data_IF_429996529681
#
_entry.id   IF_429996529681
#
_cell.length_a   1.000
_cell.length_b   1.000
_cell.length_c   1.000
_cell.angle_alpha   90.00
_cell.angle_beta   90.00
_cell.angle_gamma   90.00
#
_symmetry.space_group_name_H-M   'P 1'
#
loop_
_entity.id
_entity.type
_entity.pdbx_description
1 polymer ?
#
# COMPACT_ATOMS: atom_id res chain seq x y z
N UNK A 1 66.11 41.28 29.89
CA UNK A 1 66.41 41.40 31.02
C UNK A 1 65.32 41.06 32.19
N UNK A 2 65.64 40.09 33.24
CA UNK A 2 66.51 40.10 33.65
C UNK A 2 65.92 39.02 34.44
N UNK A 3 66.72 37.54 35.14
CA UNK A 3 66.86 36.55 35.91
C UNK A 3 67.27 37.00 37.35
N UNK A 4 67.40 36.47 38.05
CA UNK A 4 67.14 34.74 38.69
C UNK A 4 66.74 35.27 39.99
N UNK A 5 66.71 33.24 40.80
CA UNK A 5 67.39 33.09 42.01
C UNK A 5 66.20 32.53 42.86
N UNK A 6 66.17 31.84 43.54
CA UNK A 6 67.02 30.71 44.65
C UNK A 6 66.61 30.74 45.76
N UNK A 7 66.38 29.13 46.53
CA UNK A 7 67.18 29.05 47.51
C UNK A 7 65.73 27.90 48.10
N UNK A 8 66.24 26.62 48.41
CA UNK A 8 67.29 25.34 48.78
C UNK A 8 66.55 24.84 50.23
N UNK A 9 66.67 24.04 50.39
CA UNK A 9 67.15 22.91 51.27
C UNK A 9 65.95 22.67 52.80
N UNK A 10 65.81 21.81 53.03
CA UNK A 10 65.22 20.47 53.84
C UNK A 10 65.13 19.15 54.04
N UNK A 11 66.26 18.29 53.70
CA UNK A 11 66.08 17.34 54.30
C UNK A 11 65.66 16.55 55.52
N UNK A 12 64.57 15.81 55.67
CA UNK A 12 64.88 14.65 56.98
C UNK A 12 64.15 12.99 56.47
N UNK A 13 64.56 12.59 56.59
CA UNK A 13 64.45 10.64 56.51
C UNK A 13 63.86 10.41 57.53
N UNK A 14 62.75 9.79 57.46
CA UNK A 14 62.71 8.61 58.82
C UNK A 14 62.04 7.80 58.07
N UNK A 15 62.39 6.34 57.97
CA UNK A 15 61.89 5.20 57.62
C UNK A 15 60.83 4.71 58.85
N UNK A 16 59.67 3.92 58.47
CA UNK A 16 59.44 3.40 59.21
C UNK A 16 58.11 2.32 58.38
N UNK A 17 58.29 0.98 58.25
CA UNK A 17 57.51 -0.54 58.28
C UNK A 17 56.18 -0.24 57.50
N UNK A 18 56.68 -1.15 56.72
CA UNK A 18 55.52 -1.75 55.78
C UNK A 18 54.49 -2.96 56.85
N UNK A 19 53.29 -3.24 56.30
CA UNK A 19 53.00 -4.38 56.32
C UNK A 19 51.76 -4.48 54.83
N UNK A 20 52.48 -6.05 54.69
CA UNK A 20 51.57 -6.45 53.45
C UNK A 20 50.27 -6.65 53.39
N UNK A 21 49.58 -5.93 52.86
CA UNK A 21 48.17 -6.46 52.98
C UNK A 21 47.93 -7.03 51.32
N UNK A 22 47.45 -8.10 51.71
CA UNK A 22 47.08 -8.96 50.42
C UNK A 22 45.93 -8.70 49.80
N UNK A 23 46.07 -8.00 48.44
CA UNK A 23 44.96 -7.59 47.55
C UNK A 23 44.40 -8.82 47.33
N UNK A 24 42.91 -9.23 47.87
CA UNK A 24 42.31 -10.60 47.17
C UNK A 24 42.06 -9.59 45.35
N UNK A 25 42.11 -10.04 44.65
CA UNK A 25 41.57 -9.94 43.25
C UNK A 25 40.55 -11.14 43.43
N UNK A 26 39.38 -10.06 43.46
CA UNK A 26 37.88 -10.72 42.97
C UNK A 26 37.68 -10.56 41.90
N UNK A 27 38.54 -11.31 41.03
CA UNK A 27 38.03 -11.40 39.35
C UNK A 27 36.52 -11.42 39.71
N UNK A 28 35.35 -10.11 39.62
CA UNK A 28 34.48 -10.25 38.92
C UNK A 28 33.93 -10.93 37.65
N UNK A 29 33.72 -11.95 37.90
CA UNK A 29 32.67 -12.62 36.88
C UNK A 29 31.32 -12.11 36.54
N UNK A 30 31.87 -10.65 35.09
CA UNK A 30 30.88 -10.53 34.80
C UNK A 30 30.02 -11.17 34.05
N UNK A 31 28.78 -11.43 34.57
CA UNK A 31 27.90 -12.59 34.00
C UNK A 31 27.40 -12.06 33.34
N UNK A 32 27.50 -11.85 31.57
CA UNK A 32 26.98 -11.36 30.90
C UNK A 32 26.07 -12.11 30.64
N UNK A 33 24.80 -11.77 31.08
CA UNK A 33 23.40 -12.47 30.83
C UNK A 33 23.04 -11.77 29.69
N UNK A 34 23.40 -12.14 28.66
CA UNK A 34 22.50 -12.81 27.05
C UNK A 34 21.39 -12.97 27.75
N UNK A 35 20.26 -11.38 27.64
CA UNK A 35 19.16 -11.70 28.14
C UNK A 35 18.20 -13.11 27.30
N UNK A 36 18.34 -14.32 27.33
CA UNK A 36 17.62 -15.00 26.77
C UNK A 36 16.39 -15.35 26.60
N UNK A 37 16.00 -14.00 25.29
CA UNK A 37 14.52 -14.33 24.99
C UNK A 37 14.06 -15.39 24.45
N UNK A 38 12.56 -15.54 24.94
CA UNK A 38 12.19 -16.67 24.26
C UNK A 38 12.01 -17.12 22.93
N UNK A 39 12.47 -18.23 22.38
CA UNK A 39 12.21 -18.59 20.87
C UNK A 39 11.65 -18.29 19.90
N UNK A 40 10.43 -17.96 20.44
CA UNK A 40 9.28 -17.14 19.89
C UNK A 40 9.49 -15.58 19.74
N UNK A 41 10.30 -14.89 20.39
CA UNK A 41 10.85 -13.20 20.05
C UNK A 41 11.26 -13.56 19.12
N UNK A 42 11.04 -12.71 17.41
CA UNK A 42 11.84 -12.39 16.73
C UNK A 42 12.12 -10.69 16.51
N UNK A 43 11.97 -9.97 17.41
CA UNK A 43 12.34 -8.85 17.50
C UNK A 43 11.91 -8.20 19.07
N UNK A 44 12.58 -7.28 19.23
CA UNK A 44 12.56 -6.60 20.62
C UNK A 44 12.72 -4.54 19.93
N UNK A 45 11.50 -4.29 20.39
CA UNK A 45 11.42 -2.40 20.08
C UNK A 45 11.05 -1.73 20.99
N UNK A 46 12.57 -1.12 21.48
CA UNK A 46 12.39 -0.34 23.15
C UNK A 46 11.34 -1.08 24.20
N UNK A 47 11.87 -2.41 24.46
CA UNK A 47 11.28 -3.27 25.01
C UNK A 47 10.07 -4.01 24.95
N UNK A 48 9.71 -3.80 23.99
CA UNK A 48 8.23 -4.33 23.11
C UNK A 48 8.52 -5.31 22.16
N UNK A 49 8.09 -6.49 22.43
CA UNK A 49 8.30 -8.26 21.93
C UNK A 49 7.53 -8.02 20.64
N UNK A 50 8.28 -8.32 19.76
CA UNK A 50 7.44 -8.59 18.35
C UNK A 50 7.64 -10.29 18.01
N UNK A 51 6.58 -11.00 17.85
CA UNK A 51 6.59 -12.21 18.24
C UNK A 51 6.61 -13.22 17.06
N UNK A 52 6.87 -14.46 16.67
CA UNK A 52 6.69 -15.74 15.59
C UNK A 52 5.41 -15.65 14.86
N UNK A 53 4.48 -15.47 15.99
CA UNK A 53 3.12 -15.68 15.13
C UNK A 53 2.29 -14.67 15.09
N UNK A 54 2.74 -13.33 15.30
CA UNK A 54 2.51 -12.25 14.73
C UNK A 54 2.67 -11.47 13.23
N UNK A 55 4.16 -11.75 13.20
CA UNK A 55 5.12 -12.06 11.81
C UNK A 55 4.18 -13.40 10.82
N UNK A 56 4.11 -14.42 11.22
CA UNK A 56 3.10 -15.26 10.64
C UNK A 56 1.63 -15.22 10.53
N UNK A 57 1.12 -14.46 10.97
CA UNK A 57 -0.56 -14.19 10.81
C UNK A 57 -0.54 -12.97 9.57
N UNK A 58 0.65 -12.06 9.70
CA UNK A 58 0.58 -10.91 8.41
C UNK A 58 1.08 -11.62 7.77
N UNK A 59 2.21 -12.66 7.33
CA UNK A 59 2.52 -12.83 5.88
C UNK A 59 1.62 -13.91 5.82
N UNK A 60 0.89 -14.44 6.07
CA UNK A 60 -0.24 -15.16 5.67
C UNK A 60 -1.37 -14.67 5.01
N UNK A 61 -1.71 -13.41 5.07
CA UNK A 61 -2.35 -12.56 4.73
C UNK A 61 -1.82 -11.89 3.55
N UNK A 62 -0.69 -12.02 2.94
CA UNK A 62 0.07 -11.48 1.51
C UNK A 62 0.45 -12.98 0.65
N UNK A 63 0.29 -14.21 1.14
CA UNK A 63 0.35 -15.35 0.55
C UNK A 63 -0.76 -15.87 -0.45
N UNK A 64 -0.42 -15.47 -1.82
CA UNK A 64 -1.67 -15.94 -2.30
C UNK A 64 -2.19 -17.81 -2.52
N UNK A 65 -3.20 -18.32 -1.30
CA UNK A 65 -3.52 -19.14 -1.04
C UNK A 65 -4.02 -20.11 -2.81
N UNK A 66 -4.24 -19.70 -3.58
CA UNK A 66 -3.96 -20.21 -4.93
C UNK A 66 -2.67 -20.69 -5.56
N UNK A 67 -1.96 -19.37 -5.04
CA UNK A 67 -0.75 -19.54 -5.85
C UNK A 67 0.25 -20.67 -5.29
N UNK A 68 1.15 -20.80 -6.57
CA UNK A 68 2.31 -21.71 -6.06
C UNK A 68 3.31 -21.52 -4.89
N UNK A 69 3.30 -22.59 -4.12
CA UNK A 69 4.06 -22.44 -2.84
C UNK A 69 5.32 -21.76 -2.76
N UNK A 70 5.69 -20.90 -2.08
CA UNK A 70 6.92 -19.82 -2.20
C UNK A 70 8.34 -20.95 -1.87
N UNK A 71 9.35 -20.85 -2.42
CA UNK A 71 10.70 -21.30 -1.82
C UNK A 71 11.06 -20.94 -0.31
N UNK A 72 11.69 -21.74 0.77
CA UNK A 72 11.76 -21.49 1.86
C UNK A 72 12.40 -20.38 1.72
N UNK A 73 13.61 -20.00 1.22
CA UNK A 73 14.39 -18.77 0.99
C UNK A 73 13.40 -17.33 1.13
N UNK A 74 12.46 -17.43 -0.16
CA UNK A 74 11.15 -16.56 -0.89
C UNK A 74 10.79 -16.41 0.66
N UNK A 75 9.98 -17.47 1.36
CA UNK A 75 8.98 -17.47 2.50
C UNK A 75 9.57 -16.78 3.36
N UNK A 76 11.09 -16.28 3.75
CA UNK A 76 12.08 -16.09 4.73
C UNK A 76 12.12 -14.63 4.77
N UNK A 77 12.58 -14.53 3.24
CA UNK A 77 12.70 -12.94 2.85
C UNK A 77 11.73 -12.47 2.78
N UNK A 78 10.46 -12.89 2.91
CA UNK A 78 9.17 -11.84 3.02
C UNK A 78 8.57 -12.02 4.14
N UNK A 79 9.06 -12.96 4.99
CA UNK A 79 9.18 -12.85 6.72
C UNK A 79 9.62 -12.26 7.31
N UNK A 80 11.13 -11.80 6.44
CA UNK A 80 11.83 -10.55 7.53
C UNK A 80 11.37 -8.85 6.82
N UNK A 81 10.97 -9.38 5.30
CA UNK A 81 9.87 -7.66 5.09
C UNK A 81 9.02 -7.06 6.14
N UNK A 82 8.09 -8.36 6.81
CA UNK A 82 6.89 -8.38 7.22
C UNK A 82 7.48 -7.75 8.73
N UNK A 83 8.89 -8.28 9.06
CA UNK A 83 8.81 -8.58 10.51
C UNK A 83 9.74 -6.57 10.98
N UNK A 84 10.14 -6.05 9.76
CA UNK A 84 11.11 -4.94 9.30
C UNK A 84 9.71 -3.57 9.50
N UNK A 85 8.79 -4.31 9.05
CA UNK A 85 7.37 -3.19 8.85
C UNK A 85 6.61 -3.34 10.39
N UNK A 86 6.84 -4.34 10.80
CA UNK A 86 6.10 -4.51 12.55
C UNK A 86 6.87 -3.95 13.16
N UNK A 87 8.34 -3.49 13.27
CA UNK A 87 9.20 -2.76 13.46
C UNK A 87 9.21 -1.97 13.90
N UNK A 88 8.78 -1.14 12.38
CA UNK A 88 8.85 0.33 12.13
C UNK A 88 7.23 1.06 12.78
N UNK A 89 6.34 -0.11 12.23
CA UNK A 89 5.21 0.16 12.97
C UNK A 89 4.83 0.70 14.29
N UNK A 90 5.69 -0.61 15.28
CA UNK A 90 5.90 -0.44 16.28
C UNK A 90 6.79 0.83 16.97
N UNK A 91 7.92 1.63 16.27
CA UNK A 91 8.38 2.68 16.32
C UNK A 91 7.34 3.69 16.41
N UNK A 92 6.68 3.79 15.18
CA UNK A 92 5.47 5.18 14.98
C UNK A 92 4.38 4.90 16.05
N UNK A 93 4.22 3.81 16.46
CA UNK A 93 2.73 3.55 17.66
C UNK A 93 3.15 4.59 19.11
N UNK A 94 4.62 4.06 18.91
CA UNK A 94 5.45 4.75 20.18
C UNK A 94 5.46 5.96 20.27
N UNK A 95 5.84 6.64 18.99
CA UNK A 95 6.00 7.98 19.00
C UNK A 95 4.45 8.66 18.63
N UNK A 96 3.27 7.80 18.48
CA UNK A 96 2.19 8.36 18.23
C UNK A 96 1.39 8.32 19.31
N UNK A 97 1.76 7.59 20.41
CA UNK A 97 1.25 7.41 22.10
C UNK A 97 1.98 8.78 22.77
N UNK A 98 2.98 8.73 22.98
CA UNK A 98 3.98 9.89 23.61
C UNK A 98 3.58 11.28 22.93
N UNK A 99 2.88 10.99 22.30
CA UNK A 99 2.52 12.78 21.31
C UNK A 99 0.88 12.46 21.66
N UNK A 100 0.07 11.99 22.38
CA UNK A 100 -1.56 12.00 22.44
C UNK A 100 -2.11 12.02 21.18
N UNK A 101 -1.58 11.12 20.20
CA UNK A 101 -2.55 10.78 19.05
C UNK A 101 -2.73 9.44 18.66
N UNK A 102 -3.17 8.67 19.57
CA UNK A 102 -3.35 7.44 19.65
C UNK A 102 -4.66 7.60 19.11
N UNK A 103 -5.44 6.41 18.38
CA UNK A 103 -7.03 6.79 18.29
C UNK A 103 -7.67 6.36 19.21
N UNK A 104 -8.93 6.99 19.29
CA UNK A 104 -10.12 6.91 20.14
C UNK A 104 -11.19 5.58 19.89
N UNK A 105 -12.54 5.29 20.80
CA UNK A 105 -13.02 3.64 20.70
C UNK A 105 -13.88 4.33 19.56
N UNK A 106 -14.28 6.16 19.11
CA UNK A 106 -15.26 6.27 18.55
C UNK A 106 -14.47 6.28 17.20
N UNK A 107 -13.44 6.84 16.88
CA UNK A 107 -12.80 6.21 15.42
C UNK A 107 -12.42 5.26 15.32
N UNK A 108 -12.04 4.23 16.31
CA UNK A 108 -12.05 3.24 15.15
C UNK A 108 -13.91 1.97 15.51
N UNK A 109 -14.75 2.56 16.38
CA UNK A 109 -16.29 2.21 15.95
C UNK A 109 -16.02 2.35 14.37
N UNK A 110 -15.88 4.09 14.11
CA UNK A 110 -16.44 4.29 12.96
C UNK A 110 -15.53 3.75 11.52
N UNK A 111 -14.69 3.76 11.96
CA UNK A 111 -13.89 3.20 10.51
C UNK A 111 -14.05 1.62 10.52
N UNK A 112 -14.64 0.98 11.30
CA UNK A 112 -15.20 -0.41 11.45
C UNK A 112 -16.20 -0.40 11.14
N UNK A 113 -17.16 0.38 11.27
CA UNK A 113 -18.45 0.58 10.45
C UNK A 113 -18.21 0.85 8.95
N UNK A 114 -17.62 1.71 8.56
CA UNK A 114 -17.05 2.07 7.36
C UNK A 114 -16.70 0.37 6.33
N UNK A 115 -15.78 -0.17 6.92
CA UNK A 115 -15.32 -1.52 6.45
C UNK A 115 -16.12 -2.52 6.43
N UNK A 116 -17.26 -2.45 7.25
CA UNK A 116 -18.42 -3.36 7.07
C UNK A 116 -19.44 -3.65 6.26
N UNK A 117 -19.94 -1.58 5.97
CA UNK A 117 -20.90 -1.43 5.85
C UNK A 117 -20.97 -2.07 4.01
N UNK A 118 -19.94 -2.58 3.53
CA UNK A 118 -20.81 -2.99 2.23
C UNK A 118 -21.10 -4.61 2.17
N UNK A 119 -20.38 -5.18 3.55
CA UNK A 119 -21.05 -6.62 3.19
C UNK A 119 -22.32 -6.76 4.38
N UNK A 120 -22.87 -7.94 4.20
CA UNK A 120 -23.67 -8.55 4.96
C UNK A 120 -22.96 -8.95 6.37
N UNK A 121 -23.66 -9.42 6.97
CA UNK A 121 -22.89 -9.88 8.12
C UNK A 121 -22.02 -11.76 8.13
N UNK A 122 -23.17 -12.36 7.65
CA UNK A 122 -22.10 -13.30 6.79
C UNK A 122 -20.93 -13.11 6.50
N UNK A 123 -21.23 -12.39 5.09
CA UNK A 123 -19.68 -12.39 4.21
C UNK A 123 -18.83 -12.12 5.27
N UNK A 124 -19.29 -10.68 5.69
CA UNK A 124 -18.01 -10.30 6.70
C UNK A 124 -17.22 -11.21 7.83
N UNK A 125 -18.37 -12.07 8.91
CA UNK A 125 -17.60 -13.41 9.28
C UNK A 125 -16.74 -13.92 9.12
N UNK A 126 -17.30 -14.46 7.62
CA UNK A 126 -16.33 -15.31 6.44
C UNK A 126 -15.45 -14.53 6.36
N UNK A 127 -14.88 -13.63 5.90
CA UNK A 127 -13.61 -12.62 5.08
C UNK A 127 -12.72 -13.04 6.90
N UNK A 128 -13.40 -12.51 8.18
CA UNK A 128 -12.75 -12.71 8.97
C UNK A 128 -11.92 -13.88 9.48
N UNK A 129 -12.67 -14.77 9.66
CA UNK A 129 -12.44 -16.44 9.74
C UNK A 129 -11.17 -16.56 8.77
N UNK A 130 -11.29 -15.94 7.04
CA UNK A 130 -10.78 -16.79 5.73
C UNK A 130 -9.22 -15.83 6.69
N UNK A 131 -9.02 -14.82 7.19
CA UNK A 131 -7.35 -14.07 7.55
C UNK A 131 -7.34 -14.59 8.86
N UNK A 132 -8.11 -15.70 9.44
CA UNK A 132 -7.70 -16.03 10.94
C UNK A 132 -7.57 -14.61 12.10
N UNK A 133 -8.77 -14.11 11.90
CA UNK A 133 -9.05 -12.35 12.69
C UNK A 133 -10.54 -12.84 13.49
N UNK A 134 -10.44 -12.30 14.16
CA UNK A 134 -11.78 -11.72 15.44
C UNK A 134 -12.15 -10.56 14.78
N UNK A 135 -13.27 -9.81 15.75
CA UNK A 135 -13.46 -8.58 15.44
C UNK A 135 -12.75 -7.61 16.22
N UNK A 136 -12.34 -8.30 17.82
CA UNK A 136 -11.51 -7.37 18.39
C UNK A 136 -9.70 -7.69 17.40
N UNK A 137 -8.91 -7.94 16.99
CA UNK A 137 -8.36 -8.32 16.39
C UNK A 137 -8.11 -7.35 15.24
N UNK A 138 -9.49 -7.02 14.63
CA UNK A 138 -9.48 -6.18 13.54
C UNK A 138 -9.90 -4.95 13.96
N UNK A 139 -10.33 -4.44 15.35
CA UNK A 139 -10.48 -2.87 15.91
C UNK A 139 -9.14 -2.52 16.36
N UNK A 140 -8.16 -3.73 16.82
CA UNK A 140 -7.30 -3.56 17.28
C UNK A 140 -5.96 -2.69 16.01
N UNK A 141 -6.06 -3.36 14.80
CA UNK A 141 -5.41 -3.46 14.18
C UNK A 141 -5.82 -1.91 13.33
N UNK A 142 -7.42 -1.67 13.42
CA UNK A 142 -7.72 -0.32 12.99
C UNK A 142 -7.18 1.06 14.00
N UNK A 143 -6.93 0.45 15.29
CA UNK A 143 -6.30 1.68 16.57
C UNK A 143 -5.25 2.08 16.13
N UNK A 144 -4.25 0.90 15.64
CA UNK A 144 -2.70 0.79 15.36
C UNK A 144 -2.90 1.88 13.84
N UNK A 145 -3.58 1.15 12.81
CA UNK A 145 -3.62 2.22 11.40
C UNK A 145 -3.70 3.82 11.68
N UNK A 146 -4.85 3.81 12.22
CA UNK A 146 -5.51 5.25 12.63
C UNK A 146 -4.40 5.93 13.34
N UNK A 147 -3.86 5.43 14.29
CA UNK A 147 -2.72 6.17 15.32
C UNK A 147 -1.51 6.40 14.41
N UNK A 148 -0.98 5.83 13.66
CA UNK A 148 0.57 5.99 12.92
C UNK A 148 -0.50 6.85 11.78
N UNK A 149 -1.90 6.90 11.28
CA UNK A 149 -2.14 8.09 10.68
C UNK A 149 -2.20 9.13 11.08
N UNK A 150 -2.55 9.33 12.23
CA UNK A 150 -3.02 11.01 12.92
C UNK A 150 -1.11 11.27 13.31
N UNK A 151 -0.39 10.47 13.23
CA UNK A 151 1.14 10.80 13.88
C UNK A 151 1.65 11.35 12.01
N UNK A 152 1.36 10.79 11.27
CA UNK A 152 2.09 11.11 10.26
C UNK A 152 1.22 12.10 9.45
N UNK A 153 0.11 12.64 10.06
CA UNK A 153 -0.32 13.67 9.34
C UNK A 153 0.33 14.47 9.98
N UNK A 154 0.11 14.56 11.06
CA UNK A 154 0.67 15.92 12.13
C UNK A 154 2.05 16.23 11.97
N UNK A 155 3.10 14.97 11.80
CA UNK A 155 4.45 15.45 11.63
C UNK A 155 5.31 15.70 10.02
N UNK A 156 4.14 15.21 9.37
CA UNK A 156 4.49 14.64 8.00
C UNK A 156 3.88 15.85 6.90
N UNK A 157 2.42 15.26 6.95
CA UNK A 157 1.24 15.66 5.75
C UNK A 157 1.54 17.40 5.95
N UNK A 158 1.55 17.79 7.23
CA UNK A 158 0.43 19.39 7.88
C UNK A 158 2.20 20.21 7.52
N UNK A 159 3.28 19.39 7.22
CA UNK A 159 4.37 19.89 6.87
C UNK A 159 4.57 20.18 5.59
N UNK A 160 4.03 20.07 4.33
CA UNK A 160 4.19 19.79 2.84
C UNK A 160 3.24 21.31 2.72
N UNK A 161 4.11 21.94 2.04
CA UNK A 161 3.31 23.41 1.33
C UNK A 161 3.94 23.52 -0.15
N UNK A 162 2.82 23.31 -0.79
CA UNK A 162 3.60 23.44 -2.20
C UNK A 162 3.39 25.20 -2.95
N UNK A 163 4.42 25.63 -3.40
CA UNK A 163 4.31 27.05 -3.63
C UNK A 163 3.60 27.18 -5.10
N UNK A 164 3.07 27.94 -5.71
CA UNK A 164 3.35 28.31 -7.12
C UNK A 164 4.51 28.43 -7.88
N UNK A 165 5.72 29.03 -7.30
CA UNK A 165 7.05 28.83 -7.84
C UNK A 165 7.10 27.44 -7.60
N UNK A 166 7.03 26.15 -7.08
CA UNK A 166 7.41 24.93 -7.28
C UNK A 166 6.66 24.43 -8.57
N UNK A 167 5.22 24.66 -8.55
CA UNK A 167 4.46 23.97 -9.87
C UNK A 167 4.96 25.07 -10.94
N UNK A 168 5.49 26.02 -11.03
CA UNK A 168 6.19 26.74 -12.39
C UNK A 168 7.40 26.10 -12.71
N UNK A 169 8.09 25.87 -11.48
CA UNK A 169 9.58 24.95 -11.43
C UNK A 169 9.15 23.32 -12.39
N UNK A 170 8.27 23.14 -11.68
CA UNK A 170 7.96 22.05 -12.23
C UNK A 170 7.04 21.64 -13.66
N UNK A 171 6.70 22.79 -13.74
CA UNK A 171 5.96 22.78 -15.39
C UNK A 171 6.87 22.97 -16.80
N UNK A 172 7.97 24.07 -16.32
CA UNK A 172 9.22 23.95 -17.06
C UNK A 172 9.98 23.28 -16.95
N UNK A 173 10.75 22.11 -15.89
CA UNK A 173 11.14 21.12 -16.30
C UNK A 173 10.60 19.88 -16.87
N UNK A 174 9.53 20.21 -16.90
CA UNK A 174 8.59 19.04 -17.44
C UNK A 174 7.66 18.96 -18.88
N UNK A 175 7.81 20.41 -19.45
CA UNK A 175 7.05 20.66 -20.55
C UNK A 175 6.41 19.39 -21.69
N UNK A 176 7.11 18.99 -21.43
CA UNK A 176 7.29 17.58 -22.84
C UNK A 176 6.22 16.88 -22.12
N UNK A 177 6.12 16.87 -20.82
CA UNK A 177 5.05 15.71 -20.16
C UNK A 177 3.61 16.39 -20.27
N UNK A 178 3.88 17.63 -20.46
CA UNK A 178 1.99 17.95 -20.65
C UNK A 178 1.66 18.69 -22.39
N UNK A 179 2.46 17.92 -23.05
CA UNK A 179 2.36 17.82 -24.39
C UNK A 179 1.51 16.45 -25.56
N UNK A 180 0.78 17.17 -25.50
CA UNK A 180 -0.06 16.27 -26.26
C UNK A 180 0.01 15.78 -27.89
N UNK A 181 0.28 14.91 -27.79
CA UNK A 181 1.43 14.69 -29.57
C UNK A 181 0.29 14.56 -30.53
N UNK A 182 -1.00 14.23 -30.15
CA UNK A 182 -2.12 13.88 -30.97
C UNK A 182 -3.62 13.63 -30.51
N UNK A 183 -4.70 13.98 -31.23
CA UNK A 183 -5.91 13.70 -30.96
C UNK A 183 -5.64 12.64 -29.58
N UNK A 184 -6.72 12.64 -28.31
CA UNK A 184 -6.69 12.02 -27.09
C UNK A 184 -8.18 11.48 -26.96
N UNK A 185 -9.02 10.49 -26.74
CA UNK A 185 -10.55 10.30 -26.74
C UNK A 185 -10.64 9.77 -24.85
N UNK A 186 -11.21 10.28 -24.36
CA UNK A 186 -11.54 10.30 -22.98
C UNK A 186 -12.79 8.80 -22.80
N UNK A 187 -12.97 7.59 -22.94
CA UNK A 187 -14.12 6.86 -23.35
C UNK A 187 -14.73 5.99 -22.33
N UNK A 188 -15.36 5.54 -21.90
CA UNK A 188 -15.98 4.73 -20.72
C UNK A 188 -16.91 3.83 -21.82
N UNK A 189 -16.95 2.62 -21.82
CA UNK A 189 -17.51 1.43 -22.15
C UNK A 189 -18.39 0.23 -21.38
N UNK A 190 -19.39 0.04 -21.96
CA UNK A 190 -20.71 -1.23 -21.56
C UNK A 190 -20.10 -2.21 -22.28
N UNK A 191 -19.42 -3.60 -22.07
CA UNK A 191 -19.49 -4.57 -22.60
C UNK A 191 -20.48 -5.93 -22.49
N UNK A 192 -21.18 -6.09 -23.42
CA UNK A 192 -22.13 -7.39 -23.33
C UNK A 192 -21.62 -8.42 -24.52
N UNK A 193 -21.50 -9.21 -23.74
CA UNK A 193 -20.96 -10.83 -24.38
C UNK A 193 -22.08 -11.78 -24.76
N UNK A 194 -22.63 -12.18 -25.75
CA UNK A 194 -23.36 -13.56 -26.40
C UNK A 194 -22.86 -14.76 -25.72
N UNK A 195 -22.29 -14.99 -24.45
CA UNK A 195 -22.26 -16.04 -24.43
C UNK A 195 -22.03 -15.98 -22.68
N UNK A 196 -21.75 -17.10 -22.31
CA UNK A 196 -21.22 -17.13 -20.49
C UNK A 196 -20.03 -16.82 -20.72
N UNK A 197 -19.53 -15.73 -19.31
CA UNK A 197 -18.53 -15.61 -19.13
C UNK A 197 -17.82 -16.24 -17.59
N UNK A 198 -16.67 -16.34 -18.01
CA UNK A 198 -16.31 -17.49 -16.77
C UNK A 198 -16.13 -16.78 -15.30
N UNK A 199 -15.60 -15.39 -15.75
CA UNK A 199 -15.42 -14.46 -14.07
C UNK A 199 -16.18 -13.46 -14.21
N UNK A 200 -17.36 -12.99 -14.00
CA UNK A 200 -18.30 -12.23 -13.57
C UNK A 200 -17.77 -11.07 -12.76
N UNK A 201 -18.01 -9.71 -12.71
CA UNK A 201 -17.74 -8.89 -12.16
C UNK A 201 -18.52 -7.55 -11.85
N UNK A 202 -19.62 -7.59 -12.47
CA UNK A 202 -20.57 -6.46 -12.15
C UNK A 202 -21.44 -6.73 -10.79
N UNK A 203 -21.72 -5.68 -10.28
CA UNK A 203 -22.58 -6.12 -8.92
C UNK A 203 -23.92 -6.61 -9.14
N UNK A 204 -24.31 -6.70 -10.17
CA UNK A 204 -25.47 -7.37 -10.19
C UNK A 204 -25.44 -9.13 -10.51
N UNK A 205 -23.92 -9.72 -10.77
CA UNK A 205 -23.90 -10.25 -11.58
C UNK A 205 -24.48 -11.11 -12.88
N UNK A 206 -24.76 -10.11 -13.56
CA UNK A 206 -26.01 -10.04 -14.21
C UNK A 206 -24.83 -10.85 -15.70
N UNK A 207 -25.51 -11.61 -15.96
CA UNK A 207 -24.61 -12.22 -17.51
C UNK A 207 -25.30 -12.82 -18.33
N UNK A 208 -25.17 -12.31 -19.74
CA UNK A 208 -26.16 -12.37 -21.08
C UNK A 208 -25.39 -13.61 -21.95
N UNK A 209 -25.94 -14.95 -21.45
CA UNK A 209 -25.38 -16.08 -22.02
C UNK A 209 -25.67 -16.64 -23.58
N UNK A 210 -26.29 -16.02 -23.76
CA UNK A 210 -26.49 -16.20 -25.53
C UNK A 210 -27.14 -14.92 -26.09
N UNK A 211 -27.20 -14.85 -27.28
CA UNK A 211 -27.59 -13.83 -28.40
C UNK A 211 -28.74 -13.00 -27.48
N UNK A 212 -30.52 -13.87 -27.45
CA UNK A 212 -31.23 -13.26 -27.58
C UNK A 212 -31.39 -12.50 -26.05
N UNK A 213 -30.44 -13.13 -24.82
CA UNK A 213 -29.94 -12.45 -23.71
C UNK A 213 -29.43 -11.48 -23.75
N UNK A 214 -28.31 -10.95 -24.60
CA UNK A 214 -27.78 -10.31 -24.88
C UNK A 214 -28.13 -9.03 -25.83
N UNK A 215 -29.18 -8.75 -26.42
CA UNK A 215 -29.90 -7.97 -27.18
C UNK A 215 -31.52 -7.90 -26.38
N UNK A 216 -31.32 -8.55 -25.04
CA UNK A 216 -32.43 -7.72 -24.23
C UNK A 216 -31.73 -6.76 -23.02
N UNK A 217 -30.57 -7.39 -22.80
CA UNK A 217 -29.21 -6.95 -21.88
C UNK A 217 -29.36 -4.68 -22.31
N UNK A 218 -28.98 -5.06 -23.96
CA UNK A 218 -28.74 -3.88 -24.22
C UNK A 218 -29.92 -3.04 -24.41
N UNK A 219 -31.16 -3.63 -24.92
CA UNK A 219 -32.04 -2.28 -24.65
C UNK A 219 -32.50 -2.00 -23.58
N UNK A 220 -32.53 -3.01 -22.69
CA UNK A 220 -32.27 -2.14 -20.96
C UNK A 220 -31.36 -1.14 -21.21
N UNK A 221 -30.56 -1.48 -21.30
CA UNK A 221 -29.62 -0.63 -20.85
C UNK A 221 -29.82 0.83 -22.07
N UNK A 222 -29.86 0.65 -22.82
CA UNK A 222 -30.18 1.94 -23.68
C UNK A 222 -31.66 2.84 -23.22
N UNK A 223 -32.24 2.26 -22.56
CA UNK A 223 -33.73 2.39 -22.28
C UNK A 223 -33.27 3.34 -20.76
N UNK A 224 -32.68 2.70 -20.22
CA UNK A 224 -32.03 3.39 -19.23
C UNK A 224 -31.37 4.47 -18.97
N UNK A 225 -30.28 4.30 -20.54
CA UNK A 225 -29.22 5.35 -20.44
C UNK A 225 -29.94 6.66 -21.23
N UNK A 226 -30.93 6.34 -21.94
CA UNK A 226 -31.91 7.44 -22.91
C UNK A 226 -33.07 8.10 -21.71
N UNK A 227 -33.30 7.28 -20.79
CA UNK A 227 -33.86 8.34 -19.31
C UNK A 227 -33.01 8.78 -18.72
N UNK A 228 -31.79 9.23 -18.59
CA UNK A 228 -30.92 9.92 -18.00
C UNK A 228 -30.26 9.10 -17.04
N UNK A 229 -30.42 7.81 -16.79
CA UNK A 229 -29.38 7.06 -16.12
C UNK A 229 -27.63 6.90 -15.97
N UNK A 230 -27.08 6.70 -14.62
CA UNK A 230 -25.51 7.51 -14.50
C UNK A 230 -25.11 6.26 -15.06
N UNK A 231 -24.12 6.37 -16.19
CA UNK A 231 -23.38 5.06 -17.39
C UNK A 231 -22.44 4.45 -16.24
N UNK A 232 -22.03 5.31 -15.68
CA UNK A 232 -20.72 4.26 -14.89
C UNK A 232 -21.45 3.36 -14.14
N UNK A 233 -22.43 3.85 -13.18
CA UNK A 233 -23.41 3.01 -12.63
C UNK A 233 -23.74 1.94 -13.06
N UNK A 234 -24.57 1.99 -14.20
CA UNK A 234 -24.77 0.74 -15.29
C UNK A 234 -23.55 -0.37 -15.66
N UNK A 235 -22.27 0.80 -15.65
CA UNK A 235 -21.98 0.09 -16.50
C UNK A 235 -20.76 -1.43 -15.30
N UNK A 236 -20.84 -0.51 -14.26
CA UNK A 236 -21.04 -1.37 -12.62
C UNK A 236 -21.79 -2.66 -12.30
N UNK A 237 -22.69 -2.41 -12.47
CA UNK A 237 -24.16 -2.96 -12.40
C UNK A 237 -24.21 -4.24 -13.99
N UNK A 238 -23.76 -3.67 -15.12
CA UNK A 238 -24.03 -4.88 -15.53
C UNK A 238 -23.25 -5.37 -16.86
N UNK A 239 -21.67 -4.77 -17.09
CA UNK A 239 -20.51 -4.85 -17.60
C UNK A 239 -20.22 -5.89 -17.43
N UNK A 240 -20.09 -6.46 -18.22
CA UNK A 240 -19.17 -8.24 -18.59
C UNK A 240 -17.77 -8.14 -18.78
N UNK A 241 -17.29 -6.69 -18.73
CA UNK A 241 -15.82 -6.51 -18.46
C UNK A 241 -15.16 -6.69 -17.64
N UNK A 242 -14.35 -7.25 -16.97
CA UNK A 242 -13.93 -7.42 -16.04
C UNK A 242 -12.95 -6.84 -15.18
N UNK A 243 -12.30 -5.64 -16.55
CA UNK A 243 -11.32 -4.78 -16.15
C UNK A 243 -11.37 -3.63 -15.72
N UNK A 244 -12.81 -3.45 -16.59
CA UNK A 244 -13.42 -1.55 -16.45
C UNK A 244 -14.53 -1.74 -15.82
N UNK A 245 -15.73 -2.92 -15.51
CA UNK A 245 -16.85 -2.95 -14.66
C UNK A 245 -16.60 -2.38 -13.19
N UNK A 246 -15.58 -2.64 -12.45
CA UNK A 246 -15.41 -1.89 -11.34
C UNK A 246 -15.21 -0.95 -11.48
N UNK A 247 -14.69 0.24 -12.30
CA UNK A 247 -14.45 1.61 -12.38
C UNK A 247 -15.20 2.40 -13.19
N UNK A 248 -16.63 1.54 -13.74
CA UNK A 248 -17.60 2.15 -14.56
C UNK A 248 -17.56 2.73 -15.97
N UNK A 249 -16.40 1.43 -16.26
CA UNK A 249 -16.20 1.74 -17.47
C UNK A 249 -15.17 1.91 -18.25
N UNK A 250 -14.69 2.84 -17.37
CA UNK A 250 -13.40 3.69 -17.60
C UNK A 250 -12.14 3.33 -18.63
N UNK A 251 -12.23 3.74 -19.47
CA UNK A 251 -10.56 2.98 -20.03
C UNK A 251 -9.94 4.46 -20.09
N UNK A 252 -9.66 5.42 -19.77
CA UNK A 252 -9.06 6.53 -19.63
C UNK A 252 -8.86 6.98 -21.54
N UNK A 253 -7.82 8.12 -21.53
CA UNK A 253 -7.69 8.29 -22.55
C UNK A 253 -6.74 7.33 -23.69
N UNK A 254 -7.54 7.20 -24.57
CA UNK A 254 -6.61 6.39 -26.12
C UNK A 254 -6.99 7.36 -27.06
N UNK A 255 -5.27 7.62 -27.72
CA UNK A 255 -4.89 8.18 -28.87
C UNK A 255 -5.64 7.74 -29.94
N UNK A 256 -5.48 8.53 -30.87
CA UNK A 256 -6.21 8.22 -31.92
C UNK A 256 -5.48 7.57 -32.68
N UNK A 257 -4.05 7.50 -32.97
CA UNK A 257 -3.20 6.33 -33.45
C UNK A 257 -3.54 4.71 -32.98
N UNK A 258 -4.01 4.78 -31.50
CA UNK A 258 -4.67 3.56 -30.78
C UNK A 258 -5.91 3.30 -31.63
N UNK A 259 -6.56 4.11 -31.81
CA UNK A 259 -7.99 4.03 -32.48
C UNK A 259 -8.49 3.86 -33.56
N UNK A 260 -7.07 3.93 -34.45
CA UNK A 260 -6.43 3.49 -36.07
C UNK A 260 -6.62 2.45 -36.22
N UNK A 261 -5.70 1.87 -34.82
CA UNK A 261 -5.36 0.22 -34.95
C UNK A 261 -6.76 -0.78 -34.65
N UNK A 262 -7.88 0.22 -33.80
CA UNK A 262 -9.30 -0.51 -33.69
C UNK A 262 -9.64 -0.89 -34.68
N UNK A 263 -11.25 -1.75 -33.95
CA UNK A 263 -12.02 -1.62 -35.37
C UNK A 263 -12.57 -0.81 -35.82
N UNK A 264 -13.12 -0.75 -36.70
CA UNK A 264 -13.11 0.49 -37.67
C UNK A 264 -14.36 1.14 -37.73
N UNK A 265 -15.74 -0.09 -37.17
CA UNK A 265 -16.66 0.65 -36.10
C UNK A 265 -16.32 1.47 -34.95
N UNK A 266 -15.50 0.62 -33.76
CA UNK A 266 -15.40 1.48 -32.81
C UNK A 266 -14.38 2.56 -33.39
N UNK A 267 -13.57 2.64 -34.37
CA UNK A 267 -13.00 4.53 -34.45
C UNK A 267 -14.22 5.18 -34.80
N UNK A 268 -14.56 5.00 -35.68
CA UNK A 268 -15.59 5.41 -37.05
C UNK A 268 -16.83 6.26 -35.27
N UNK A 269 -17.60 5.22 -34.43
CA UNK A 269 -17.76 5.59 -33.32
C UNK A 269 -17.46 6.96 -32.59
N UNK A 270 -16.45 6.51 -31.97
CA UNK A 270 -15.67 7.44 -31.07
C UNK A 270 -15.49 8.53 -31.49
N UNK A 271 -14.81 8.35 -32.74
CA UNK A 271 -14.77 9.60 -33.21
C UNK A 271 -16.33 10.81 -34.02
N UNK A 272 -16.95 10.13 -33.56
CA UNK A 272 -17.99 10.76 -34.31
C UNK A 272 -19.18 11.37 -32.88
N UNK A 273 -19.12 10.66 -31.74
CA UNK A 273 -19.70 11.30 -30.77
C UNK A 273 -19.11 12.89 -30.34
N UNK A 274 -19.64 13.43 -29.42
CA UNK A 274 -19.33 14.39 -29.02
C UNK A 274 -19.31 14.39 -27.09
N UNK A 275 -18.32 15.63 -26.78
CA UNK A 275 -18.05 14.91 -25.24
C UNK A 275 -19.69 15.20 -24.56
N UNK A 276 -19.62 13.96 -23.54
CA UNK A 276 -20.84 13.64 -22.77
C UNK A 276 -21.57 12.56 -23.19
N UNK A 277 -21.70 12.58 -24.67
CA UNK A 277 -22.25 11.86 -25.38
C UNK A 277 -22.10 10.18 -25.37
N UNK A 278 -23.47 9.60 -25.85
CA UNK A 278 -23.41 7.85 -25.22
C UNK A 278 -23.82 7.44 -27.29
N UNK A 279 -23.19 6.13 -27.78
CA UNK A 279 -23.20 5.67 -28.75
C UNK A 279 -24.35 4.65 -29.08
N UNK A 280 -25.12 4.74 -29.82
CA UNK A 280 -25.35 3.32 -30.13
C UNK A 280 -25.44 2.07 -29.96
N UNK A 281 -25.99 1.07 -29.79
CA UNK A 281 -24.35 -0.32 -29.42
C UNK A 281 -23.74 -0.92 -30.59
N UNK A 282 -22.95 -0.73 -30.65
CA UNK A 282 -21.92 -1.21 -31.68
C UNK A 282 -21.53 -2.73 -31.66
N UNK A 283 -21.65 -3.75 -32.54
CA UNK A 283 -20.84 -4.90 -32.69
C UNK A 283 -19.73 -5.31 -33.01
N UNK A 284 -18.92 -5.68 -32.27
CA UNK A 284 -17.08 -6.19 -32.89
C UNK A 284 -16.94 -7.49 -32.55
N UNK A 285 -16.16 -7.96 -33.07
CA UNK A 285 -15.88 -9.38 -33.33
C UNK A 285 -14.64 -9.88 -33.26
N UNK A 286 -13.79 -9.37 -32.14
CA UNK A 286 -12.24 -9.89 -31.34
C UNK A 286 -12.29 -10.73 -31.45
N UNK A 287 -10.98 -11.66 -31.61
CA UNK A 287 -10.73 -12.97 -31.83
C UNK A 287 -11.18 -13.87 -30.68
N UNK A 288 -11.53 -13.33 -29.70
CA UNK A 288 -11.92 -13.93 -28.58
C UNK A 288 -13.55 -14.48 -29.01
N UNK A 289 -14.19 -13.90 -29.43
CA UNK A 289 -15.65 -14.07 -30.11
C UNK A 289 -16.38 -12.53 -30.02
N UNK A 290 -17.59 -12.41 -30.20
CA UNK A 290 -18.38 -11.22 -30.58
C UNK A 290 -18.73 -10.62 -29.23
N UNK A 291 -18.89 -9.19 -29.31
CA UNK A 291 -18.93 -8.43 -28.34
C UNK A 291 -19.51 -7.29 -28.39
N UNK A 292 -21.16 -7.05 -27.95
CA UNK A 292 -21.41 -5.40 -28.10
C UNK A 292 -21.41 -4.50 -27.08
N UNK A 293 -20.88 -3.57 -27.68
CA UNK A 293 -20.36 -2.79 -26.33
C UNK A 293 -21.21 -1.39 -26.80
N UNK A 294 -21.70 -0.62 -25.79
CA UNK A 294 -22.34 0.74 -25.97
C UNK A 294 -21.38 1.52 -24.80
N UNK A 295 -20.82 2.86 -26.08
CA UNK A 295 -19.61 3.56 -25.71
C UNK A 295 -19.92 4.76 -24.97
N UNK A 296 -19.20 6.19 -24.33
CA UNK A 296 -19.49 7.04 -24.14
C UNK A 296 -18.26 8.16 -23.91
N UNK A 297 -18.20 9.15 -25.05
CA UNK A 297 -17.13 9.54 -24.99
C UNK A 297 -17.23 10.57 -23.29
N UNK A 298 -16.24 10.62 -22.67
CA UNK A 298 -16.76 11.51 -21.72
C UNK A 298 -16.15 13.18 -21.82
N UNK A 299 -14.67 13.19 -22.69
CA UNK A 299 -14.22 14.40 -23.10
C UNK A 299 -12.90 13.82 -24.12
N UNK A 300 -12.95 15.11 -25.03
CA UNK A 300 -11.78 14.93 -26.14
C UNK A 300 -10.97 15.81 -26.00
N UNK A 301 -9.55 15.59 -26.28
CA UNK A 301 -7.94 16.04 -25.92
C UNK A 301 -7.58 16.56 -27.28
N UNK A 302 -7.41 17.85 -27.74
CA UNK A 302 -7.15 18.06 -28.67
C UNK A 302 -5.17 17.94 -29.03
N UNK A 303 -4.72 17.87 -29.97
CA UNK A 303 -3.14 18.26 -29.94
C UNK A 303 -2.59 19.44 -29.29
N UNK A 304 -1.63 19.51 -28.70
CA UNK A 304 -0.82 20.68 -28.44
C UNK A 304 0.01 20.60 -26.57
N UNK A 305 0.81 21.82 -26.66
CA UNK A 305 0.69 22.07 -24.98
C UNK A 305 -0.22 22.23 -24.23
N UNK A 306 -0.25 21.72 -23.27
CA UNK A 306 -1.39 22.17 -21.79
C UNK A 306 -0.46 23.11 -21.32
N UNK A 307 -1.00 24.58 -21.14
CA UNK A 307 -0.82 25.63 -20.40
C UNK A 307 -0.91 25.11 -19.22
N UNK A 308 0.11 25.90 -18.33
CA UNK A 308 0.33 26.37 -16.92
C UNK A 308 -1.08 26.53 -16.34
N UNK A 309 -1.36 27.44 -17.44
CA UNK A 309 -2.56 28.24 -16.72
C UNK A 309 -3.96 27.48 -16.81
N UNK A 310 -4.14 26.11 -17.19
CA UNK A 310 -4.82 25.53 -17.14
C UNK A 310 -5.04 24.62 -15.99
N UNK A 311 -6.32 24.62 -14.89
CA UNK A 311 -6.38 24.25 -13.49
C UNK A 311 -6.17 23.16 -13.85
N UNK A 312 -6.63 22.11 -14.28
CA UNK A 312 -6.19 20.53 -14.64
C UNK A 312 -4.53 20.32 -14.16
N UNK A 313 -3.85 21.27 -15.00
CA UNK A 313 -2.46 21.29 -15.20
C UNK A 313 -1.73 21.09 -13.93
N UNK A 314 -2.60 22.62 -13.64
CA UNK A 314 -2.09 23.17 -11.75
C UNK A 314 -2.35 22.20 -10.85
N UNK A 315 -3.38 21.53 -10.39
CA UNK A 315 -3.74 20.42 -9.95
C UNK A 315 -3.09 19.03 -10.06
N UNK A 316 -2.84 18.12 -11.07
CA UNK A 316 -1.52 17.54 -11.33
C UNK A 316 -0.55 17.93 -11.27
N UNK A 317 -0.10 19.07 -11.50
CA UNK A 317 1.34 19.46 -10.70
C UNK A 317 1.34 19.60 -9.12
N UNK A 318 0.67 20.13 -8.53
CA UNK A 318 0.71 20.42 -7.20
C UNK A 318 0.04 18.68 -6.33
N UNK A 319 -0.35 18.11 -7.29
CA UNK A 319 -0.65 16.20 -6.32
C UNK A 319 0.48 15.82 -6.82
N UNK A 320 1.32 15.80 -7.98
CA UNK A 320 2.21 15.00 -7.78
C UNK A 320 3.08 15.75 -6.82
N UNK A 321 3.45 17.12 -6.95
CA UNK A 321 4.72 17.56 -6.31
C UNK A 321 4.77 17.13 -4.50
N UNK A 322 3.18 17.48 -4.22
CA UNK A 322 2.93 16.56 -2.88
C UNK A 322 2.73 15.08 -2.72
N UNK A 323 2.58 14.33 -3.77
CA UNK A 323 3.13 13.12 -3.55
C UNK A 323 4.22 12.80 -3.06
N UNK A 324 5.22 13.46 -3.81
CA UNK A 324 6.60 13.21 -3.61
C UNK A 324 7.52 13.80 -2.59
N UNK A 325 7.24 14.81 -2.63
CA UNK A 325 7.53 15.46 -0.85
C UNK A 325 6.72 14.78 0.32
N UNK A 326 5.36 14.29 0.38
CA UNK A 326 4.74 12.97 1.41
C UNK A 326 5.92 11.99 1.14
N UNK A 327 6.18 11.12 0.71
CA UNK A 327 7.08 10.05 0.09
C UNK A 327 8.36 10.53 1.04
N UNK A 328 8.96 11.53 1.00
CA UNK A 328 10.29 12.07 0.80
C UNK A 328 10.53 12.00 2.90
N UNK A 329 9.52 12.70 2.87
CA UNK A 329 9.23 13.17 4.45
C UNK A 329 9.05 12.06 4.96
N UNK A 330 8.47 11.35 4.72
CA UNK A 330 7.47 10.07 5.77
C UNK A 330 8.80 8.97 5.64
N UNK A 331 9.70 8.91 4.42
CA UNK A 331 10.77 8.17 4.67
C UNK A 331 11.91 8.67 5.57
N UNK A 332 12.12 10.20 5.58
CA UNK A 332 13.10 10.70 6.29
C UNK A 332 12.65 10.56 7.74
N UNK A 333 11.41 10.76 7.85
CA UNK A 333 10.76 10.73 9.63
C UNK A 333 10.73 9.33 9.95
N UNK A 334 10.62 8.33 9.31
CA UNK A 334 10.98 7.24 9.83
C UNK A 334 12.30 6.68 10.11
N UNK A 335 12.92 7.34 9.12
CA UNK A 335 14.61 6.90 9.86
C UNK A 335 14.91 7.57 10.64
N UNK A 336 14.58 8.82 10.62
CA UNK A 336 14.95 9.64 12.50
C UNK A 336 14.00 8.47 13.52
N UNK A 337 13.05 8.56 13.65
CA UNK A 337 12.25 7.78 14.25
C UNK A 337 13.14 6.39 14.49
N UNK A 338 13.42 5.60 13.96
CA UNK A 338 14.18 4.50 13.94
C UNK A 338 15.83 4.77 14.47
N UNK A 339 16.25 5.88 14.26
CA UNK A 339 17.56 6.46 15.04
C UNK A 339 17.57 6.61 16.36
N UNK A 340 16.28 6.94 16.54
CA UNK A 340 16.12 7.21 18.25
C UNK A 340 15.52 5.95 19.00
N UNK A 341 15.47 4.71 18.16
CA UNK A 341 14.97 3.59 18.90
C UNK A 341 15.74 2.08 19.30
N UNK A 342 15.53 1.72 20.29
CA UNK A 342 16.63 0.92 20.60
C UNK A 342 15.54 -0.83 19.87
N UNK A 343 16.07 -1.27 18.91
CA UNK A 343 15.47 -2.24 17.76
C UNK A 343 16.69 -3.19 18.27
N UNK A 344 16.10 -4.85 18.05
CA UNK A 344 16.89 -5.97 18.57
C UNK A 344 16.51 -6.92 17.32
N UNK A 345 16.88 -7.34 16.37
CA UNK A 345 15.94 -8.15 15.29
C UNK A 345 16.85 -9.77 15.38
N UNK A 346 15.88 -10.12 16.17
CA UNK A 346 16.67 -11.62 16.40
C UNK A 346 16.60 -12.73 15.15
N UNK A 347 15.51 -12.38 13.93
CA UNK A 347 15.60 -13.16 13.05
C UNK A 347 16.67 -12.90 11.84
N UNK A 348 16.57 -11.40 11.82
CA UNK A 348 17.93 -11.41 10.82
C UNK A 348 19.28 -11.70 11.42
N UNK A 349 19.55 -11.75 13.16
CA UNK A 349 20.50 -12.37 13.51
C UNK A 349 20.88 -13.34 13.34
N UNK A 350 19.70 -14.93 13.57
CA UNK A 350 19.84 -16.18 13.40
C UNK A 350 19.61 -16.51 12.10
N UNK A 351 19.02 -15.80 10.81
CA UNK A 351 19.43 -16.25 9.46
C UNK A 351 20.93 -15.77 8.71
N UNK A 352 21.84 -14.81 9.21
CA UNK A 352 23.08 -14.29 8.85
C UNK A 352 24.22 -15.87 9.79
N UNK A 353 23.73 -16.11 11.18
CA UNK A 353 24.28 -17.22 11.64
C UNK A 353 23.94 -18.24 10.92
N UNK A 354 23.04 -18.92 10.20
CA UNK A 354 22.29 -19.69 10.06
C UNK A 354 22.69 -19.90 8.17
N UNK A 355 23.83 -19.00 8.03
CA UNK A 355 23.94 -18.56 6.37
C UNK A 355 22.56 -18.45 5.51
N UNK A 356 21.83 -17.78 6.18
CA UNK A 356 20.61 -18.21 4.96
C UNK A 356 19.78 -19.64 5.44
N UNK A 357 19.99 -20.22 5.96
CA UNK A 357 19.20 -21.02 6.44
C UNK A 357 18.02 -21.15 7.16
N UNK A 358 17.04 -21.46 7.63
CA UNK A 358 15.89 -21.47 8.54
C UNK A 358 15.93 -22.03 9.46
N UNK A 359 16.66 -21.13 10.80
CA UNK A 359 16.04 -21.97 12.04
C UNK A 359 15.54 -23.13 12.00
N UNK A 360 15.38 -24.12 12.63
CA UNK A 360 14.26 -25.25 12.66
C UNK A 360 13.21 -24.64 13.73
N UNK A 361 13.34 -23.64 14.62
CA UNK A 361 12.07 -22.91 15.15
C UNK A 361 11.52 -21.71 13.86
N UNK A 362 11.69 -21.14 12.76
CA UNK A 362 11.22 -21.01 11.76
C UNK A 362 10.46 -21.91 10.77
N UNK A 363 10.29 -23.34 10.71
CA UNK A 363 9.89 -24.25 9.91
C UNK A 363 7.83 -24.03 10.42
N UNK A 364 7.51 -23.47 9.77
CA UNK A 364 6.42 -23.13 10.01
C UNK A 364 6.15 -24.93 9.04
N UNK A 365 4.92 -25.58 9.92
CA UNK A 365 4.20 -26.55 9.30
C UNK A 365 2.86 -26.32 9.10
N UNK A 366 2.93 -25.62 7.55
CA UNK A 366 1.38 -25.53 7.00
C UNK A 366 1.02 -26.28 7.26
N UNK A 367 -0.53 -26.55 7.84
CA UNK A 367 -1.37 -27.92 7.98
C UNK A 367 -1.71 -28.19 6.78
N UNK A 368 -1.33 -29.28 6.37
CA UNK A 368 -1.69 -30.07 5.24
C UNK A 368 -3.02 -30.38 5.47
N UNK A 369 -4.17 -29.90 4.37
CA UNK A 369 -5.35 -29.55 4.16
C UNK A 369 -5.44 -31.01 3.61
N UNK A 370 -5.72 -32.39 4.30
CA UNK A 370 -6.19 -33.45 3.39
C UNK A 370 -7.36 -33.35 2.71
N UNK A 371 -6.76 -33.53 1.75
CA UNK A 371 -7.66 -33.37 0.23
C UNK A 371 -8.42 -35.00 0.39
N UNK A 372 -9.59 -34.79 0.99
CA UNK A 372 -10.55 -36.18 1.37
C UNK A 372 -10.94 -36.59 -0.22
N UNK A 373 -10.72 -37.06 -0.67
CA UNK A 373 -11.21 -38.32 -1.70
C UNK A 373 -12.35 -38.47 -1.85
#
# INVERSE_FOLDING_TARGET
MGHPMKHSSGVKRAAAWLPLAAMVFAAGAGCNKEAHHAPDVWAVVNGKEIKRDEVDKYYRTRVNPEGQEPSLEESLSQKLNVLDELINNEILLEKAKKLNLEASDGEVEDKFTELKSPYTEDEFQRRLKDQAMTVEDLKLELRRQLSIQKLLNREVVAKISITDQDVSDFYNANKAQFNVAEPQYHIAQIVITPRKEQQLRNRKNDDATNEAEAQRKVKMLMDRLNSGADFGQLAMDYSEDMNTAGTGGDLGYIPESALNQSDPALKKTVVGLKAGQVSQPIQVQPKDGARILILKLITRESPGLRGIAEPQVQQTIRDTLRNRKEQLLRLAYLAIARDGARVTNYLAEQVVEAAGKLPDAAKTTVPQRSIGH
#
